data_IF_001153588966
#
_entry.id   IF_001153588966
#
_cell.length_a   1.000
_cell.length_b   1.000
_cell.length_c   1.000
_cell.angle_alpha   90.00
_cell.angle_beta   90.00
_cell.angle_gamma   90.00
#
_symmetry.space_group_name_H-M   'P 1'
#
loop_
_entity.id
_entity.type
_entity.pdbx_description
1 polymer ?
#
# COMPACT_ATOMS: atom_id res chain seq x y z
N UNK A 1 10.34 -12.11 -15.20
CA UNK A 1 10.26 -11.15 -13.66
C UNK A 1 11.67 -10.01 -13.64
N UNK A 2 11.16 -8.90 -13.10
CA UNK A 2 12.35 -8.01 -12.96
C UNK A 2 13.12 -8.40 -12.30
N UNK A 3 14.70 -8.28 -12.14
CA UNK A 3 15.79 -8.49 -10.72
C UNK A 3 14.85 -8.78 -9.90
N UNK A 4 14.54 -6.79 -9.44
CA UNK A 4 14.14 -6.83 -8.41
C UNK A 4 13.34 -7.55 -7.81
N UNK A 5 12.16 -8.11 -8.44
CA UNK A 5 10.97 -8.99 -7.90
C UNK A 5 11.48 -10.59 -7.32
N UNK A 6 12.55 -10.95 -8.14
CA UNK A 6 13.09 -11.97 -8.26
C UNK A 6 13.81 -11.55 -6.28
N UNK A 7 14.71 -10.75 -5.96
CA UNK A 7 15.24 -10.71 -4.90
C UNK A 7 14.42 -10.71 -3.68
N UNK A 8 12.89 -9.55 -4.29
CA UNK A 8 12.36 -9.75 -3.18
C UNK A 8 11.21 -11.01 -2.87
N UNK A 9 11.45 -12.03 -4.04
CA UNK A 9 10.70 -13.74 -3.42
C UNK A 9 11.49 -13.99 -2.68
N UNK A 10 13.05 -13.55 -2.88
CA UNK A 10 14.00 -14.06 -2.06
C UNK A 10 14.27 -13.85 -0.54
N UNK A 11 13.36 -12.59 0.08
CA UNK A 11 13.42 -12.44 0.97
C UNK A 11 12.39 -13.10 2.30
N UNK A 12 11.55 -13.73 1.37
CA UNK A 12 10.01 -14.47 1.67
C UNK A 12 9.79 -15.71 1.83
N UNK A 13 11.27 -16.41 1.49
CA UNK A 13 11.18 -17.83 0.64
C UNK A 13 11.68 -19.14 1.69
N UNK A 14 11.02 -18.65 2.75
CA UNK A 14 11.59 -19.78 4.20
C UNK A 14 10.62 -20.93 3.82
N UNK A 15 9.08 -21.62 3.26
CA UNK A 15 8.83 -22.43 2.42
C UNK A 15 8.19 -22.13 0.86
N UNK A 16 8.20 -23.72 0.25
CA UNK A 16 7.50 -23.44 -0.76
C UNK A 16 6.01 -23.34 -0.70
N UNK A 17 5.56 -23.52 0.03
CA UNK A 17 3.92 -23.00 -0.01
C UNK A 17 3.70 -21.66 0.09
N UNK A 18 4.89 -20.26 1.19
CA UNK A 18 5.34 -19.26 1.40
C UNK A 18 5.81 -18.78 -0.14
N UNK A 19 6.70 -19.26 -0.75
CA UNK A 19 7.36 -18.90 -2.51
C UNK A 19 5.68 -18.57 -2.79
N UNK A 20 5.17 -19.39 -3.39
CA UNK A 20 3.65 -19.91 -4.08
C UNK A 20 2.64 -18.64 -3.96
N UNK A 21 2.49 -18.42 -2.36
CA UNK A 21 1.84 -17.41 -2.11
C UNK A 21 2.27 -16.13 -2.26
N UNK A 22 3.76 -15.82 -1.98
CA UNK A 22 4.48 -14.47 -2.65
C UNK A 22 4.26 -14.40 -3.75
N UNK A 23 4.90 -15.38 -4.37
CA UNK A 23 4.60 -14.93 -6.33
C UNK A 23 3.03 -14.91 -6.23
N UNK A 24 2.18 -15.63 -5.64
CA UNK A 24 0.72 -14.82 -6.35
C UNK A 24 0.70 -13.54 -6.20
N UNK A 25 1.28 -12.90 -4.78
CA UNK A 25 1.27 -11.97 -3.70
C UNK A 25 1.47 -10.88 -5.02
N UNK A 26 2.77 -11.42 -5.33
CA UNK A 26 3.73 -10.35 -6.33
C UNK A 26 3.29 -10.34 -7.85
N UNK A 27 2.37 -10.87 -8.28
CA UNK A 27 1.70 -10.92 -9.42
C UNK A 27 0.26 -9.88 -9.65
N UNK A 28 -0.17 -9.91 -8.60
CA UNK A 28 -1.49 -8.33 -7.77
C UNK A 28 -0.88 -7.50 -7.78
N UNK A 29 0.14 -6.90 -7.01
CA UNK A 29 0.63 -5.61 -6.73
C UNK A 29 1.26 -4.80 -7.38
N UNK A 30 1.16 -4.18 -8.21
CA UNK A 30 1.74 -3.24 -9.05
C UNK A 30 2.73 -2.36 -9.28
N UNK A 31 3.85 -2.95 -8.54
CA UNK A 31 5.24 -2.27 -7.68
C UNK A 31 6.04 -1.14 -8.51
N UNK A 32 5.99 -1.86 -9.78
CA UNK A 32 6.44 -0.59 -10.95
C UNK A 32 5.73 0.67 -10.50
N UNK A 33 4.20 0.46 -11.09
CA UNK A 33 3.26 1.60 -10.96
C UNK A 33 3.84 2.81 -9.38
N UNK A 34 3.61 1.88 -8.64
CA UNK A 34 3.66 2.99 -7.09
C UNK A 34 5.48 3.32 -6.93
N UNK A 35 6.42 2.81 -7.67
CA UNK A 35 7.60 3.32 -7.88
C UNK A 35 7.72 4.31 -9.14
N UNK A 36 7.29 4.47 -9.67
CA UNK A 36 6.87 5.33 -10.81
C UNK A 36 6.49 7.28 -10.53
N UNK A 37 5.29 6.81 -9.64
CA UNK A 37 4.92 8.07 -9.18
C UNK A 37 5.85 8.40 -7.80
N UNK A 38 6.54 7.91 -6.66
CA UNK A 38 6.99 8.44 -5.55
C UNK A 38 8.46 8.60 -6.22
N UNK A 39 8.80 9.74 -5.40
CA UNK A 39 10.66 10.46 -5.19
C UNK A 39 11.37 9.18 -5.38
N UNK A 40 12.11 9.59 -6.00
CA UNK A 40 13.65 8.41 -6.25
C UNK A 40 14.36 8.92 -4.94
N UNK A 41 14.54 10.06 -4.76
CA UNK A 41 15.36 10.36 -2.99
C UNK A 41 14.25 11.32 -1.59
N UNK A 42 14.78 10.75 -0.72
CA UNK A 42 14.09 11.33 0.63
C UNK A 42 13.37 9.92 1.36
N UNK A 43 12.39 10.60 1.68
CA UNK A 43 11.49 9.79 2.73
C UNK A 43 10.19 9.02 2.09
N UNK A 44 9.82 7.84 2.30
CA UNK A 44 8.65 6.91 1.71
C UNK A 44 8.08 6.77 2.82
N UNK A 45 7.06 7.19 3.51
CA UNK A 45 5.98 5.74 4.18
C UNK A 45 5.12 5.09 3.26
N UNK A 46 4.84 3.92 3.90
CA UNK A 46 4.29 2.72 3.74
C UNK A 46 3.18 2.76 4.69
N UNK A 47 1.97 3.13 4.51
CA UNK A 47 0.69 3.10 5.38
C UNK A 47 0.43 1.53 5.45
N UNK A 48 -0.16 0.44 6.57
CA UNK A 48 -0.54 -1.07 6.63
C UNK A 48 0.29 -1.76 5.52
N UNK A 49 1.85 -1.64 5.75
CA UNK A 49 2.70 -2.78 5.03
C UNK A 49 2.49 -3.71 5.03
N UNK A 50 1.77 -4.27 5.95
CA UNK A 50 1.80 -5.79 6.00
C UNK A 50 2.99 -6.50 6.72
N UNK A 51 3.14 -7.55 5.67
CA UNK A 51 4.59 -8.18 5.68
C UNK A 51 5.61 -7.51 4.65
N UNK A 52 5.10 -5.98 4.17
CA UNK A 52 6.32 -5.24 3.95
C UNK A 52 6.25 -5.31 2.85
N UNK A 53 5.74 -6.15 1.82
CA UNK A 53 5.86 -6.55 0.58
C UNK A 53 6.20 -5.19 -0.69
N UNK A 54 5.95 -4.26 -0.44
CA UNK A 54 5.97 -2.86 -1.28
C UNK A 54 6.83 -2.01 -0.65
N UNK A 55 7.14 -1.79 1.23
CA UNK A 55 8.60 -1.24 1.38
C UNK A 55 9.87 -1.76 0.84
N UNK A 56 9.81 -3.42 0.99
CA UNK A 56 10.71 -3.97 0.59
C UNK A 56 11.24 -3.55 -1.02
N UNK A 57 9.95 -3.90 -1.97
CA UNK A 57 10.24 -3.83 -3.00
C UNK A 57 10.90 -2.16 -3.53
N UNK A 58 9.59 -1.39 -2.87
CA UNK A 58 10.45 0.03 -2.74
C UNK A 58 11.97 0.57 -2.59
N UNK A 59 12.34 -0.27 -1.65
CA UNK A 59 13.73 -0.23 -0.87
C UNK A 59 14.50 -1.08 -1.79
N UNK A 60 14.47 -1.94 -2.50
CA UNK A 60 15.50 -2.60 -3.46
C UNK A 60 15.78 -2.27 -4.88
N UNK A 61 14.35 -1.58 -5.44
CA UNK A 61 14.36 -0.52 -6.17
C UNK A 61 15.24 0.53 -6.65
N UNK A 62 15.21 1.22 -5.59
CA UNK A 62 15.94 2.56 -5.56
C UNK A 62 16.76 2.65 -4.01
N UNK A 63 18.69 1.86 -3.76
CA UNK A 63 18.78 1.91 -2.61
C UNK A 63 19.04 3.60 -1.99
N UNK A 64 18.46 4.87 -2.51
CA UNK A 64 18.83 5.79 -2.16
C UNK A 64 17.88 6.60 -1.38
N UNK A 65 16.41 5.82 -2.12
CA UNK A 65 15.06 5.90 -1.19
C UNK A 65 15.11 5.19 0.06
N UNK A 66 14.69 6.08 1.49
CA UNK A 66 14.78 5.57 2.84
C UNK A 66 13.20 5.48 2.71
N UNK A 67 13.11 4.15 3.42
CA UNK A 67 11.56 3.74 3.06
C UNK A 67 11.11 3.15 4.82
N UNK A 68 9.98 3.85 5.04
CA UNK A 68 9.38 3.68 6.06
C UNK A 68 8.58 2.43 6.26
N UNK A 69 7.65 1.48 6.04
CA UNK A 69 6.75 0.71 6.67
C UNK A 69 6.22 0.49 7.83
N UNK A 70 4.32 0.32 7.85
CA UNK A 70 4.21 1.65 9.19
C UNK A 70 2.77 0.21 8.75
N UNK A 71 2.50 -0.57 10.13
CA UNK A 71 1.69 -1.96 10.59
C UNK A 71 0.96 -1.55 11.69
N UNK A 72 -0.11 -1.64 12.02
CA UNK A 72 -0.93 -2.01 13.27
C UNK A 72 -0.78 -3.31 14.16
N UNK A 73 -0.23 -4.34 13.12
CA UNK A 73 -0.26 -6.21 13.58
C UNK A 73 1.14 -6.38 13.96
N UNK A 74 1.63 -6.02 14.88
CA UNK A 74 3.00 -6.45 15.04
C UNK A 74 3.34 -8.03 14.89
N UNK A 75 2.43 -8.80 14.48
CA UNK A 75 2.83 -9.85 14.04
C UNK A 75 3.69 -9.91 12.97
N UNK A 76 2.88 -9.00 12.38
CA UNK A 76 3.10 -9.05 10.33
C UNK A 76 4.59 -8.09 10.67
N UNK A 77 4.64 -6.63 11.12
CA UNK A 77 5.80 -6.13 11.28
C UNK A 77 7.04 -6.62 11.91
N UNK A 78 7.14 -7.89 12.35
CA UNK A 78 8.08 -8.53 13.10
C UNK A 78 8.66 -9.62 11.47
N UNK A 79 7.51 -10.31 11.23
CA UNK A 79 8.01 -11.06 10.10
C UNK A 79 8.67 -9.60 8.68
N UNK A 80 8.26 -8.39 8.68
CA UNK A 80 9.10 -7.37 8.05
C UNK A 80 10.27 -7.41 8.34
N UNK A 81 9.85 -7.10 9.91
CA UNK A 81 11.68 -6.57 10.09
C UNK A 81 12.36 -7.90 10.08
N UNK A 82 12.40 -9.42 10.04
CA UNK A 82 13.30 -9.99 9.75
C UNK A 82 13.55 -10.39 8.14
N UNK A 83 13.09 -9.40 7.19
CA UNK A 83 13.33 -9.34 5.55
C UNK A 83 14.55 -8.21 5.67
N UNK A 84 14.64 -7.45 6.07
CA UNK A 84 15.62 -5.78 6.16
C UNK A 84 17.00 -6.48 6.04
N UNK A 85 17.57 -7.69 6.45
CA UNK A 85 18.93 -7.75 6.04
C UNK A 85 19.54 -7.09 6.30
N UNK A 86 20.75 -6.69 5.84
CA UNK A 86 22.12 -5.70 6.02
C UNK A 86 21.73 -4.38 5.11
N UNK A 87 20.33 -4.02 4.91
CA UNK A 87 20.00 -2.57 4.41
C UNK A 87 19.78 -1.87 5.33
N UNK A 88 20.46 -0.49 5.11
CA UNK A 88 19.93 0.69 5.88
C UNK A 88 19.08 1.44 5.33
N UNK A 89 18.39 1.50 4.35
CA UNK A 89 17.50 2.08 3.57
C UNK A 89 16.02 1.73 3.70
N UNK A 90 15.49 0.68 5.20
CA UNK A 90 14.40 0.67 5.53
C UNK A 90 14.45 0.13 7.04
N UNK A 91 13.04 0.07 7.23
CA UNK A 91 12.83 0.16 8.74
C UNK A 91 11.02 -0.01 8.62
N UNK A 92 10.50 -0.81 9.10
CA UNK A 92 9.21 -0.92 9.81
C UNK A 92 9.12 -0.54 11.44
N UNK A 93 7.73 -0.27 11.70
CA UNK A 93 7.12 0.89 13.07
C UNK A 93 5.87 -0.27 13.18
N UNK A 94 5.79 -0.71 14.42
CA UNK A 94 4.58 -1.43 14.32
C UNK A 94 3.66 -0.21 15.13
N UNK A 95 2.38 -0.03 15.19
CA UNK A 95 1.29 0.35 15.65
C UNK A 95 0.63 1.09 14.79
N UNK A 96 -0.47 1.81 14.74
CA UNK A 96 -1.19 2.88 14.40
C UNK A 96 -0.34 3.63 13.44
N UNK A 97 -0.48 4.44 12.59
CA UNK A 97 0.04 6.01 11.82
C UNK A 97 -0.34 7.12 12.11
N UNK A 98 -1.31 6.81 12.85
CA UNK A 98 -1.99 8.35 13.53
C UNK A 98 -1.06 8.57 14.45
N UNK A 99 -0.35 7.67 15.30
CA UNK A 99 0.20 7.97 16.50
C UNK A 99 1.99 7.43 16.16
N UNK A 100 1.92 7.76 15.37
CA UNK A 100 3.58 7.75 14.61
C UNK A 100 3.83 9.64 14.65
N UNK A 101 5.29 9.59 15.04
CA UNK A 101 5.99 10.90 15.29
C UNK A 101 5.79 11.21 14.08
N UNK A 102 5.72 13.12 14.35
CA UNK A 102 5.33 14.00 12.94
C UNK A 102 6.63 13.75 12.31
N UNK A 103 6.94 13.16 11.11
CA UNK A 103 7.50 13.19 10.02
C UNK A 103 7.23 13.68 8.90
N UNK A 104 7.99 14.64 8.11
CA UNK A 104 7.97 14.92 6.77
C UNK A 104 8.27 14.14 5.77
N UNK A 105 7.20 13.34 5.12
CA UNK A 105 7.54 12.06 4.10
C UNK A 105 7.06 12.86 2.90
N UNK A 106 8.67 12.75 1.31
CA UNK A 106 8.51 12.95 0.41
C UNK A 106 7.54 12.21 -0.08
N UNK A 107 7.01 11.22 0.10
CA UNK A 107 5.82 10.35 -0.50
C UNK A 107 5.32 9.20 0.45
N UNK A 108 3.83 8.94 0.53
CA UNK A 108 3.23 7.92 0.84
C UNK A 108 2.74 7.28 0.13
N UNK A 109 2.48 6.03 0.60
CA UNK A 109 2.00 4.67 -0.68
C UNK A 109 0.72 4.27 0.52
N UNK A 110 -0.16 3.94 0.57
CA UNK A 110 -1.34 3.07 1.07
C UNK A 110 -1.79 2.58 -0.04
N UNK A 111 -1.64 0.91 0.02
CA UNK A 111 -2.23 -0.28 -0.78
C UNK A 111 -2.88 -1.39 0.02
N UNK A 112 -3.73 -1.51 -0.78
CA UNK A 112 -5.14 -2.67 -0.57
C UNK A 112 -5.06 -2.43 1.24
N UNK A 113 -5.24 -1.22 1.77
CA UNK A 113 -5.42 -1.10 3.46
C UNK A 113 -6.93 -0.37 3.92
N UNK A 114 -7.63 0.55 3.16
CA UNK A 114 -8.35 1.31 3.53
C UNK A 114 -9.84 0.71 3.51
N UNK A 115 -9.97 -0.38 3.09
CA UNK A 115 -11.48 -1.06 2.68
C UNK A 115 -11.34 -1.80 4.11
N UNK A 116 -10.47 -2.42 4.96
CA UNK A 116 -10.34 -3.01 6.05
C UNK A 116 -10.90 -2.55 7.24
N UNK A 117 -10.71 -0.71 7.42
CA UNK A 117 -10.92 0.65 7.81
C UNK A 117 -12.36 0.59 8.03
N UNK A 118 -13.40 1.41 9.02
CA UNK A 118 -14.21 1.03 9.09
C UNK A 118 -14.78 2.75 8.23
N UNK A 119 -15.62 3.18 7.59
CA UNK A 119 -16.23 4.07 6.22
C UNK A 119 -15.57 5.23 7.24
N UNK A 120 -15.92 5.64 8.69
CA UNK A 120 -16.10 7.07 9.43
C UNK A 120 -14.40 7.20 10.10
N UNK A 121 -13.83 6.15 9.39
CA UNK A 121 -11.92 6.28 10.26
C UNK A 121 -11.18 6.54 9.25
N UNK A 122 -11.88 6.08 7.76
CA UNK A 122 -10.96 6.33 6.54
C UNK A 122 -10.66 7.55 6.49
N UNK A 123 -11.05 8.52 6.26
CA UNK A 123 -11.31 10.13 5.40
C UNK A 123 -9.73 10.48 6.97
N UNK A 124 -10.18 10.17 7.98
CA UNK A 124 -9.48 10.54 9.14
C UNK A 124 -7.91 10.07 9.13
N UNK A 125 -7.85 8.96 8.81
CA UNK A 125 -6.29 8.76 8.16
C UNK A 125 -5.91 9.16 6.80
N UNK A 126 -6.76 9.63 5.62
CA UNK A 126 -6.30 10.50 4.78
C UNK A 126 -5.56 11.80 5.20
N UNK A 127 -6.50 12.44 6.00
CA UNK A 127 -6.15 13.12 6.98
C UNK A 127 -4.78 13.57 7.34
N UNK A 128 -4.58 12.56 7.71
CA UNK A 128 -3.64 12.35 8.93
C UNK A 128 -2.28 11.78 7.86
N UNK A 129 -2.33 11.30 7.23
CA UNK A 129 -1.80 11.37 5.77
C UNK A 129 -0.86 12.34 5.11
N UNK A 130 -2.55 13.60 4.99
CA UNK A 130 -1.80 14.88 4.55
C UNK A 130 -0.81 15.28 5.48
N UNK A 131 -1.01 15.54 6.52
CA UNK A 131 -0.23 16.09 7.56
C UNK A 131 1.03 16.06 7.56
N UNK A 132 0.92 14.19 7.38
CA UNK A 132 2.40 13.89 7.01
C UNK A 132 3.23 14.29 5.98
N UNK A 133 2.45 14.37 4.95
CA UNK A 133 3.02 14.68 3.49
C UNK A 133 4.15 16.50 3.48
N UNK A 134 4.82 16.57 3.16
CA UNK A 134 5.50 17.35 2.89
C UNK A 134 5.05 18.23 1.44
N UNK A 135 4.98 19.92 1.97
CA UNK A 135 4.14 20.41 0.77
C UNK A 135 4.79 19.85 -0.52
N UNK A 136 3.70 19.69 -1.91
CA UNK A 136 4.34 18.95 -3.07
C UNK A 136 4.71 17.66 -2.87
N UNK A 137 4.30 17.01 -1.68
CA UNK A 137 4.80 15.73 -1.36
C UNK A 137 3.60 14.62 -1.89
N UNK A 138 3.66 13.59 -2.18
CA UNK A 138 3.04 12.61 -3.11
C UNK A 138 2.49 11.26 -2.41
N UNK A 139 1.34 11.53 -2.38
CA UNK A 139 0.48 9.85 -2.05
C UNK A 139 -0.02 9.28 -3.44
N UNK A 140 0.48 7.95 -3.38
CA UNK A 140 -0.01 6.64 -3.96
C UNK A 140 -0.90 5.80 -3.03
N UNK A 141 -2.07 6.01 -3.63
CA UNK A 141 -3.18 5.12 -3.19
C UNK A 141 -3.65 4.17 -4.07
N UNK A 142 -3.28 2.91 -3.73
CA UNK A 142 -4.25 1.72 -4.34
C UNK A 142 -5.62 1.21 -3.68
N UNK A 143 -6.55 0.85 -4.51
CA UNK A 143 -7.40 0.24 -3.32
C UNK A 143 -8.25 -0.72 -4.89
N UNK A 144 -9.45 -0.80 -4.17
CA UNK A 144 -10.26 -1.88 -5.29
C UNK A 144 -11.50 -1.01 -5.65
N UNK A 145 -11.80 -1.28 -6.47
CA UNK A 145 -12.71 -0.01 -7.17
C UNK A 145 -14.35 -0.87 -7.61
N UNK A 146 -14.99 -0.77 -7.07
CA UNK A 146 -16.37 -2.00 -6.96
C UNK A 146 -17.26 -1.19 -8.08
N UNK A 147 -16.58 -0.92 -9.36
CA UNK A 147 -17.38 -0.57 -10.27
C UNK A 147 -18.58 -2.13 -10.75
N UNK A 148 -18.40 -3.44 -10.61
CA UNK A 148 -19.31 -4.59 -10.80
C UNK A 148 -19.72 -5.33 -9.57
N UNK A 149 -20.59 -4.77 -9.03
CA UNK A 149 -20.84 -5.33 -7.52
C UNK A 149 -20.70 -7.02 -7.92
N UNK A 150 -21.84 -7.66 -8.21
CA UNK A 150 -22.22 -8.70 -8.76
C UNK A 150 -20.80 -9.57 -8.79
N UNK A 151 -19.69 -9.59 -9.64
CA UNK A 151 -18.90 -10.21 -9.73
C UNK A 151 -17.77 -10.43 -8.76
N UNK A 152 -17.28 -8.98 -8.54
CA UNK A 152 -16.64 -8.71 -7.02
C UNK A 152 -17.05 -9.20 -6.00
N UNK A 153 -18.27 -9.19 -5.56
CA UNK A 153 -18.88 -10.00 -4.41
C UNK A 153 -18.56 -11.61 -4.06
N UNK A 154 -18.44 -12.21 -5.73
CA UNK A 154 -17.99 -13.57 -5.79
C UNK A 154 -16.95 -13.54 -5.51
N UNK A 155 -15.71 -13.23 -6.37
CA UNK A 155 -14.28 -13.37 -6.40
C UNK A 155 -13.67 -12.89 -5.43
N UNK A 156 -13.70 -11.57 -4.87
CA UNK A 156 -13.01 -10.95 -4.09
C UNK A 156 -13.49 -11.10 -2.66
N UNK A 157 -14.95 -11.13 -2.59
CA UNK A 157 -14.91 -11.97 -0.98
C UNK A 157 -14.36 -13.19 -0.72
N UNK A 158 -14.58 -14.19 -1.58
CA UNK A 158 -14.03 -15.66 -1.62
C UNK A 158 -12.33 -15.30 -1.53
N UNK A 159 -11.74 -14.63 -2.42
CA UNK A 159 -10.15 -14.58 -2.37
C UNK A 159 -9.51 -13.68 -0.74
N UNK A 160 -10.28 -12.90 -0.63
CA UNK A 160 -10.27 -12.16 1.12
C UNK A 160 -10.40 -13.37 2.13
N UNK A 161 -11.66 -13.67 1.75
CA UNK A 161 -12.02 -14.86 3.18
C UNK A 161 -10.90 -16.34 3.49
N UNK A 162 -10.53 -16.71 1.98
CA UNK A 162 -9.73 -17.70 2.00
C UNK A 162 -7.99 -17.41 2.40
N UNK A 163 -7.87 -16.15 2.04
CA UNK A 163 -6.28 -15.64 2.47
C UNK A 163 -6.16 -14.61 3.61
N UNK A 164 -7.29 -13.83 4.24
CA UNK A 164 -7.01 -13.48 5.64
C UNK A 164 -7.91 -14.21 6.80
N UNK A 165 -8.35 -15.60 6.36
CA UNK A 165 -9.12 -16.13 7.76
C UNK A 165 -10.35 -15.86 8.88
N UNK A 166 -10.70 -14.73 8.25
CA UNK A 166 -11.91 -14.24 9.13
C UNK A 166 -12.95 -13.33 8.01
N UNK A 167 -14.56 -13.20 8.49
CA UNK A 167 -14.97 -12.47 8.20
C UNK A 167 -15.23 -11.05 8.65
N UNK A 168 -13.86 -10.21 8.31
CA UNK A 168 -13.77 -8.70 8.36
C UNK A 168 -14.88 -8.18 7.67
N UNK A 169 -15.67 -6.78 8.08
CA UNK A 169 -16.20 -6.43 7.67
C UNK A 169 -15.78 -5.51 6.62
N UNK A 170 -15.83 -5.88 5.09
CA UNK A 170 -14.61 -4.90 3.97
C UNK A 170 -15.70 -3.70 4.23
N UNK A 171 -14.68 -2.32 3.98
CA UNK A 171 -15.48 -1.10 3.49
C UNK A 171 -15.00 -0.16 2.22
N UNK A 172 -15.59 -1.52 1.04
CA UNK A 172 -14.79 -1.00 -0.08
C UNK A 172 -15.88 0.63 -0.57
N UNK A 173 -15.18 1.41 -1.41
CA UNK A 173 -15.37 2.60 -1.88
C UNK A 173 -15.20 2.64 -3.45
N UNK A 174 -15.82 3.37 -4.38
CA UNK A 174 -15.96 3.51 -6.27
C UNK A 174 -14.74 4.48 -5.93
N UNK A 175 -14.24 4.63 -7.03
CA UNK A 175 -13.05 5.76 -7.51
C UNK A 175 -13.68 7.25 -7.00
N UNK A 176 -15.14 7.23 -7.65
CA UNK A 176 -14.97 8.86 -7.50
C UNK A 176 -15.42 9.11 -5.55
N UNK A 177 -15.92 7.68 -4.78
CA UNK A 177 -15.72 8.44 -3.42
C UNK A 177 -14.81 8.51 -3.24
N UNK A 178 -13.95 8.26 -3.29
CA UNK A 178 -12.25 8.38 -2.66
C UNK A 178 -11.83 9.63 -3.14
N UNK A 179 -11.91 9.75 -4.75
CA UNK A 179 -11.74 11.26 -5.51
C UNK A 179 -12.46 12.69 -4.40
N UNK A 180 -13.84 12.27 -3.92
CA UNK A 180 -14.92 13.14 -3.10
C UNK A 180 -14.13 13.45 -1.36
N UNK A 181 -13.02 12.32 -0.94
CA UNK A 181 -12.97 12.03 0.19
C UNK A 181 -11.19 13.18 -0.13
N UNK A 182 -10.41 13.06 -1.06
CA UNK A 182 -9.25 13.26 -1.09
C UNK A 182 -9.06 14.75 -1.41
N UNK A 183 -10.31 14.97 -2.02
CA UNK A 183 -10.30 16.77 -2.70
C UNK A 183 -10.03 17.55 -1.42
N UNK A 184 -11.18 17.25 -0.79
CA UNK A 184 -11.67 18.44 0.74
C UNK A 184 -10.18 18.24 1.59
N UNK A 185 -9.59 17.41 1.48
CA UNK A 185 -8.77 17.20 2.69
C UNK A 185 -7.61 17.92 2.13
N UNK A 186 -7.45 18.66 0.99
CA UNK A 186 -6.57 19.46 0.26
C UNK A 186 -5.61 18.88 -1.15
N UNK A 187 -6.08 17.45 -1.26
CA UNK A 187 -5.38 16.74 -2.15
C UNK A 187 -5.53 17.31 -3.39
N UNK A 188 -4.41 17.50 -4.47
CA UNK A 188 -4.96 17.77 -5.92
C UNK A 188 -5.09 15.92 -6.50
N UNK A 189 -6.04 15.23 -6.77
CA UNK A 189 -5.62 13.97 -7.62
C UNK A 189 -5.11 14.50 -9.11
N UNK A 190 -4.53 13.92 -9.39
CA UNK A 190 -3.52 14.25 -10.75
C UNK A 190 -3.90 12.90 -11.59
N UNK A 191 -4.11 11.30 -11.31
CA UNK A 191 -4.20 10.17 -12.13
C UNK A 191 -5.51 9.37 -11.18
N UNK A 192 -6.33 8.84 -11.59
CA UNK A 192 -6.71 8.04 -11.16
C UNK A 192 -6.17 6.34 -12.45
N UNK A 193 -5.71 5.99 -12.06
CA UNK A 193 -5.08 4.51 -13.25
C UNK A 193 -5.82 3.08 -12.96
N UNK A 194 -7.61 2.75 -13.63
CA UNK A 194 -7.93 2.06 -13.40
C UNK A 194 -6.65 0.38 -13.75
N UNK A 195 -6.44 -0.57 -12.68
CA UNK A 195 -5.95 -1.44 -13.04
C UNK A 195 -6.93 -2.68 -12.82
N UNK A 196 -6.62 -3.35 -14.00
CA UNK A 196 -8.08 -4.55 -14.47
C UNK A 196 -6.86 -5.77 -15.37
N UNK A 197 -5.62 -5.65 -14.71
CA UNK A 197 -4.39 -6.86 -15.35
C UNK A 197 -5.14 -7.76 -15.01
N UNK A 198 -5.62 -8.04 -13.93
CA UNK A 198 -6.18 -9.67 -13.60
C UNK A 198 -7.94 -9.62 -13.14
N UNK A 199 -8.23 -9.81 -14.26
CA UNK A 199 -9.62 -9.73 -14.37
C UNK A 199 -10.18 -11.08 -13.27
N UNK A 200 -11.01 -11.71 -12.16
CA UNK A 200 -12.36 -10.09 -12.02
C UNK A 200 -11.31 -8.79 -10.71
N UNK A 201 -9.74 -9.31 -10.62
CA UNK A 201 -9.64 -8.19 -10.01
C UNK A 201 -9.42 -6.25 -10.09
N UNK A 202 -10.64 -5.55 -9.91
CA UNK A 202 -10.61 -4.68 -10.31
C UNK A 202 -10.39 -3.45 -9.45
N UNK A 203 -8.89 -2.93 -9.37
CA UNK A 203 -8.66 -1.90 -8.46
C UNK A 203 -8.47 -0.40 -9.31
N UNK A 204 -7.90 0.51 -8.60
CA UNK A 204 -7.73 2.13 -9.19
C UNK A 204 -6.34 2.22 -8.07
N UNK A 205 -5.50 2.96 -8.91
CA UNK A 205 -4.60 3.73 -8.35
C UNK A 205 -4.29 5.49 -8.45
N UNK A 206 -4.67 6.14 -7.37
CA UNK A 206 -4.68 7.44 -7.46
C UNK A 206 -3.24 8.09 -7.39
N UNK A 207 -3.12 8.75 -7.74
CA UNK A 207 -1.67 9.95 -7.43
C UNK A 207 -2.43 11.33 -6.55
N UNK A 208 -1.75 11.19 -5.99
CA UNK A 208 -2.34 12.89 -5.06
C UNK A 208 -1.05 13.74 -5.15
N UNK A 209 -0.86 14.71 -4.88
CA UNK A 209 -0.34 15.67 -4.53
C UNK A 209 -0.75 16.64 -3.49
N UNK A 210 -0.17 16.73 -2.07
CA UNK A 210 -0.22 17.99 -1.31
C UNK A 210 -0.28 19.27 -2.08
N UNK A 211 -1.45 19.87 -2.10
CA UNK A 211 -0.95 21.86 -2.25
C UNK A 211 0.11 22.18 -1.33
N UNK A 212 0.68 22.99 -1.95
CA UNK A 212 1.93 24.13 -1.70
C UNK A 212 0.96 24.75 -0.98
#
# INVERSE_FOLDING_TARGET
MSVVRERLADLYSVSMLQRIYTSLKMMIIPFEQFAQFLPNDGVVLEVGCGYGYVSNYLSLENPTRQVVGNDPALDRVDVAQGTIGDRQNIRFVAGDCRHMPEEDFDGIVIADVLHHVPYEEQAKILEDVYRKLKPGGVLVMHETDIKFRLRYFIFNYWLEMILYYGVEKLNFRKSAEWQRILEPIGFSVQHIIPNSRFFPYITALFVCTKRS
#
